data_IF_736461820070
#
_entry.id   IF_736461820070
#
_cell.length_a   1.000
_cell.length_b   1.000
_cell.length_c   1.000
_cell.angle_alpha   90.00
_cell.angle_beta   90.00
_cell.angle_gamma   90.00
#
_symmetry.space_group_name_H-M   'P 1'
#
loop_
_entity.id
_entity.type
_entity.pdbx_description
1 polymer ?
#
# COMPACT_ATOMS: atom_id res chain seq x y z
N UNK A 1 -27.07 -4.22 -20.17
CA UNK A 1 -27.57 -3.62 -18.96
C UNK A 1 -26.79 -4.05 -17.73
N UNK A 2 -26.05 -2.80 -17.22
CA UNK A 2 -25.58 -2.47 -15.89
C UNK A 2 -26.83 -2.68 -14.92
N UNK A 3 -26.43 -4.06 -14.15
CA UNK A 3 -27.03 -4.33 -12.50
C UNK A 3 -26.53 -3.42 -11.57
N UNK A 4 -27.46 -1.83 -11.50
CA UNK A 4 -27.10 -1.22 -10.55
C UNK A 4 -27.02 -1.99 -9.07
N UNK A 5 -25.48 -1.94 -8.34
CA UNK A 5 -25.29 -2.70 -7.26
C UNK A 5 -26.28 -1.61 -6.06
N UNK A 6 -27.21 -2.80 -5.86
CA UNK A 6 -27.94 -2.78 -4.64
C UNK A 6 -27.15 -3.02 -3.35
N UNK A 7 -27.44 -1.28 -2.85
CA UNK A 7 -27.28 -1.33 -1.42
C UNK A 7 -28.08 -2.81 -0.17
N UNK A 8 -26.70 -3.46 -0.17
CA UNK A 8 -27.75 -4.22 1.24
C UNK A 8 -28.15 -3.58 2.55
N UNK A 9 -29.00 -4.53 3.22
CA UNK A 9 -29.28 -3.97 4.30
C UNK A 9 -27.97 -3.75 5.54
N UNK A 10 -27.02 -4.42 5.57
CA UNK A 10 -25.97 -4.72 6.55
C UNK A 10 -25.15 -3.19 6.27
N UNK A 11 -24.88 -3.15 4.56
CA UNK A 11 -24.57 -1.77 4.27
C UNK A 11 -25.21 -0.77 4.76
N UNK A 12 -26.52 -0.58 4.35
CA UNK A 12 -27.39 0.80 5.12
C UNK A 12 -27.04 0.89 6.53
N UNK A 13 -27.00 -0.06 7.26
CA UNK A 13 -26.77 -0.18 8.77
C UNK A 13 -25.89 0.15 9.08
N UNK A 14 -24.47 -0.10 8.27
CA UNK A 14 -23.01 0.12 8.51
C UNK A 14 -22.76 1.88 8.05
N UNK A 15 -23.23 2.21 6.76
CA UNK A 15 -23.38 3.44 6.34
C UNK A 15 -24.50 4.40 6.48
N UNK A 16 -25.40 4.13 6.40
CA UNK A 16 -26.53 4.51 6.79
C UNK A 16 -27.12 5.12 5.19
N UNK A 17 -27.44 7.01 4.57
CA UNK A 17 -27.43 7.46 3.65
C UNK A 17 -25.87 6.97 2.82
N UNK A 18 -24.85 7.14 3.42
CA UNK A 18 -23.45 7.17 2.51
C UNK A 18 -23.60 5.64 1.88
N UNK A 19 -24.10 4.39 2.16
CA UNK A 19 -23.78 3.31 1.95
C UNK A 19 -23.85 3.21 0.45
N UNK A 20 -25.16 3.43 -0.36
CA UNK A 20 -24.64 3.87 -2.12
C UNK A 20 -23.90 4.49 -2.40
N UNK A 21 -23.13 5.56 -2.23
CA UNK A 21 -21.91 6.30 -2.87
C UNK A 21 -20.73 5.86 -2.47
N UNK A 22 -20.17 4.95 -1.15
CA UNK A 22 -19.45 4.43 -0.93
C UNK A 22 -19.17 3.17 -1.70
N UNK A 23 -20.26 2.25 -2.07
CA UNK A 23 -19.78 1.10 -2.65
C UNK A 23 -19.48 1.44 -3.97
N UNK A 24 -19.61 2.64 -4.64
CA UNK A 24 -19.47 3.04 -5.79
C UNK A 24 -17.60 3.68 -5.62
N UNK A 25 -17.41 4.26 -4.77
CA UNK A 25 -16.27 5.30 -4.64
C UNK A 25 -14.71 4.75 -4.19
N UNK A 26 -14.92 3.72 -3.51
CA UNK A 26 -14.14 2.73 -2.87
C UNK A 26 -13.55 1.81 -3.65
N UNK A 27 -13.97 0.86 -4.43
CA UNK A 27 -13.87 0.14 -5.46
C UNK A 27 -12.51 1.11 -6.15
N UNK A 28 -13.11 2.36 -6.85
CA UNK A 28 -12.30 3.14 -7.56
C UNK A 28 -11.38 3.70 -7.13
N UNK A 29 -11.29 4.17 -5.58
CA UNK A 29 -10.26 4.22 -4.88
C UNK A 29 -9.07 3.57 -4.49
N UNK A 30 -9.58 2.22 -4.36
CA UNK A 30 -8.30 1.00 -4.22
C UNK A 30 -7.85 0.91 -5.68
N UNK A 31 -8.23 0.98 -6.91
CA UNK A 31 -7.58 0.72 -8.16
C UNK A 31 -6.88 1.79 -8.50
N UNK A 32 -7.03 2.88 -8.27
CA UNK A 32 -6.50 4.10 -8.38
C UNK A 32 -5.15 3.93 -7.27
N UNK A 33 -5.31 3.69 -6.34
CA UNK A 33 -4.16 3.07 -5.69
C UNK A 33 -3.19 2.05 -6.11
N UNK A 34 -3.90 1.30 -6.37
CA UNK A 34 -3.61 -0.07 -6.94
C UNK A 34 -2.62 0.59 -8.50
N UNK A 35 -3.20 1.40 -9.28
CA UNK A 35 -2.32 1.66 -10.65
C UNK A 35 -1.56 2.69 -10.13
N UNK A 36 -1.47 4.15 -9.28
CA UNK A 36 -0.34 4.77 -8.74
C UNK A 36 0.87 3.70 -8.15
N UNK A 37 0.65 2.65 -7.48
CA UNK A 37 1.56 1.88 -6.94
C UNK A 37 1.91 1.23 -7.98
N UNK A 38 1.69 0.47 -9.34
CA UNK A 38 2.30 0.02 -10.50
C UNK A 38 3.15 1.19 -11.24
N UNK A 39 2.70 2.05 -11.21
CA UNK A 39 3.48 3.30 -11.82
C UNK A 39 5.14 3.60 -11.36
N UNK A 40 4.97 3.81 -9.79
CA UNK A 40 6.04 4.34 -9.03
C UNK A 40 6.99 2.86 -9.37
N UNK A 41 6.34 1.51 -9.44
CA UNK A 41 7.25 0.18 -9.34
C UNK A 41 7.46 0.29 -10.61
N UNK A 42 6.99 0.23 -12.03
CA UNK A 42 7.81 0.55 -13.27
C UNK A 42 8.87 1.66 -13.20
N UNK A 43 8.45 2.65 -12.76
CA UNK A 43 9.40 3.54 -12.57
C UNK A 43 10.93 3.83 -12.42
N UNK A 44 11.07 2.72 -11.21
CA UNK A 44 11.72 2.39 -10.17
C UNK A 44 12.33 1.40 -10.75
N UNK A 45 12.11 0.88 -11.63
CA UNK A 45 12.93 -0.40 -12.97
C UNK A 45 13.45 -1.55 -11.06
N UNK A 46 12.75 -1.59 -10.49
CA UNK A 46 13.50 -3.07 -9.43
C UNK A 46 12.62 -4.32 -9.64
N UNK A 47 13.29 -4.93 -9.31
CA UNK A 47 12.94 -6.23 -9.14
C UNK A 47 12.42 -6.93 -8.15
N UNK A 48 12.40 -6.48 -7.14
CA UNK A 48 11.25 -6.56 -5.53
C UNK A 48 10.27 -5.72 -5.55
N UNK A 49 9.35 -6.79 -4.93
CA UNK A 49 8.03 -5.81 -4.99
C UNK A 49 8.03 -4.67 -3.94
N UNK A 50 9.14 -4.22 -3.37
CA UNK A 50 9.11 -2.99 -2.39
C UNK A 50 8.55 -2.07 -2.39
N UNK A 51 9.15 -0.84 -3.69
CA UNK A 51 8.67 0.01 -4.21
C UNK A 51 6.73 -0.09 -4.41
N UNK A 52 6.07 -1.15 -5.27
CA UNK A 52 4.60 -1.55 -5.05
C UNK A 52 4.33 -1.24 -3.72
N UNK A 53 4.80 -2.35 -2.71
CA UNK A 53 3.98 -2.38 -1.81
C UNK A 53 3.94 -1.11 -0.49
N UNK A 54 5.32 -0.72 -0.57
CA UNK A 54 5.26 0.71 0.13
C UNK A 54 4.62 1.49 -0.52
N UNK A 55 4.58 1.92 -1.50
CA UNK A 55 3.86 3.07 -2.43
C UNK A 55 2.26 2.68 -2.18
N UNK A 56 1.77 0.92 -1.77
CA UNK A 56 0.43 0.45 -1.99
C UNK A 56 -0.16 0.91 -0.79
N UNK A 57 0.26 0.74 0.52
CA UNK A 57 0.26 0.54 1.93
C UNK A 57 0.01 2.40 2.17
N UNK A 58 0.86 3.31 1.37
CA UNK A 58 0.55 5.26 1.91
C UNK A 58 -0.83 4.96 1.02
N UNK A 59 -0.42 4.55 -0.83
CA UNK A 59 -1.66 5.56 -1.97
C UNK A 59 -3.17 5.02 -1.34
N UNK A 60 -3.07 3.52 -0.94
CA UNK A 60 -4.70 3.25 -0.41
C UNK A 60 -5.68 4.25 0.48
N UNK A 61 -4.76 4.61 1.63
CA UNK A 61 -5.27 5.69 2.09
C UNK A 61 -5.82 7.04 2.17
N UNK A 62 -4.18 7.56 1.20
CA UNK A 62 -4.38 9.17 0.77
C UNK A 62 -5.75 8.98 -0.57
N UNK A 63 -5.79 8.04 -1.53
CA UNK A 63 -6.84 8.20 -2.33
C UNK A 63 -8.42 7.61 -2.03
N UNK A 64 -8.44 6.77 -1.26
CA UNK A 64 -9.60 6.54 -0.14
C UNK A 64 -10.18 7.27 -0.11
N UNK A 65 -9.28 8.22 1.03
CA UNK A 65 -9.46 9.55 1.73
C UNK A 65 -10.02 10.64 0.77
N UNK A 66 -9.19 10.62 -0.40
CA UNK A 66 -9.78 12.04 -1.00
C UNK A 66 -10.62 11.43 -2.52
N UNK A 67 -11.32 10.01 -2.52
CA UNK A 67 -12.01 10.22 -3.07
C UNK A 67 -13.79 9.76 -2.02
N UNK A 68 -13.68 9.59 -1.15
CA UNK A 68 -14.72 9.71 -0.16
C UNK A 68 -15.01 10.87 0.51
N UNK A 69 -14.37 11.85 0.70
CA UNK A 69 -14.61 13.05 1.54
C UNK A 69 -15.90 13.94 0.99
N UNK A 70 -15.83 13.82 -0.12
CA UNK A 70 -16.70 14.78 -0.68
C UNK A 70 -18.55 13.80 -0.37
N UNK A 71 -18.42 12.38 0.09
CA UNK A 71 -19.77 11.79 0.33
C UNK A 71 -20.20 12.67 1.40
N UNK A 72 -21.90 12.70 1.25
CA UNK A 72 -22.47 13.72 2.35
C UNK A 72 -22.56 12.19 3.38
N UNK A 73 -22.09 12.92 4.86
CA UNK A 73 -22.23 12.20 6.05
C UNK A 73 -20.62 11.12 5.92
N UNK A 74 -19.95 11.42 5.69
CA UNK A 74 -18.27 11.16 5.62
C UNK A 74 -17.39 12.37 6.27
N UNK A 75 -17.01 11.87 7.26
CA UNK A 75 -15.96 12.76 7.87
C UNK A 75 -14.66 12.10 7.89
N UNK A 76 -13.45 12.78 7.94
CA UNK A 76 -11.71 12.91 7.79
C UNK A 76 -11.39 13.08 8.93
N UNK A 77 -11.10 11.68 9.86
CA UNK A 77 -10.31 11.66 11.25
C UNK A 77 -8.88 11.43 10.89
N UNK A 78 -7.83 12.08 11.84
CA UNK A 78 -6.76 11.32 12.34
C UNK A 78 -6.71 10.97 13.73
N UNK A 79 -6.43 9.79 14.03
CA UNK A 79 -6.44 9.22 15.01
C UNK A 79 -5.25 9.63 15.82
N UNK A 80 -4.75 10.38 16.80
CA UNK A 80 -3.60 10.54 17.07
C UNK A 80 -2.77 9.49 17.53
N UNK A 81 -1.41 9.29 17.08
CA UNK A 81 -0.72 7.95 16.60
C UNK A 81 -0.64 7.43 15.64
N UNK A 82 -2.18 7.75 14.73
CA UNK A 82 -1.96 6.71 13.30
C UNK A 82 -1.14 7.80 12.21
N UNK A 83 -0.58 7.57 11.37
CA UNK A 83 0.05 7.96 10.31
C UNK A 83 -1.23 8.76 9.31
N UNK A 84 -1.94 8.06 9.14
CA UNK A 84 -2.61 8.40 7.96
C UNK A 84 -4.16 9.05 8.74
N UNK A 85 -5.11 9.34 7.54
CA UNK A 85 -6.34 10.13 7.67
C UNK A 85 -7.67 8.26 7.18
N UNK A 86 -8.12 8.41 8.18
CA UNK A 86 -9.17 6.95 8.44
C UNK A 86 -10.68 8.45 7.70
N UNK A 87 -11.62 7.71 7.01
CA UNK A 87 -12.95 8.04 6.95
C UNK A 87 -13.91 7.77 7.79
N UNK A 88 -14.71 8.05 8.44
CA UNK A 88 -15.75 8.07 9.38
C UNK A 88 -17.05 8.44 9.02
N UNK A 89 -17.74 7.42 9.07
CA UNK A 89 -19.35 7.43 8.96
C UNK A 89 -19.57 7.51 10.46
N UNK A 90 -19.93 9.85 10.89
CA UNK A 90 -20.43 10.04 12.25
C UNK A 90 -21.80 9.53 12.95
N UNK A 91 -22.96 8.91 11.81
CA UNK A 91 -24.31 8.76 11.82
C UNK A 91 -24.57 7.33 12.53
N UNK A 92 -23.45 6.69 11.85
CA UNK A 92 -23.36 4.81 12.43
C UNK A 92 -22.19 4.68 13.23
N UNK A 93 -21.39 5.94 13.62
CA UNK A 93 -20.49 5.91 14.14
C UNK A 93 -19.16 4.79 13.26
N UNK A 94 -19.02 4.56 12.02
CA UNK A 94 -17.94 3.64 11.62
C UNK A 94 -17.19 4.23 10.98
N UNK A 95 -15.63 3.55 11.33
CA UNK A 95 -14.66 4.03 10.98
C UNK A 95 -14.24 2.64 9.95
N UNK A 96 -13.50 3.20 8.83
CA UNK A 96 -13.18 2.38 7.68
C UNK A 96 -11.67 2.58 7.68
N UNK A 97 -11.09 1.08 6.69
CA UNK A 97 -10.01 0.81 6.90
C UNK A 97 -9.42 -0.18 5.55
N UNK A 98 -8.94 0.71 4.85
CA UNK A 98 -8.29 -0.52 3.79
C UNK A 98 -6.96 -1.41 4.06
N UNK A 99 -7.31 -2.84 3.56
CA UNK A 99 -6.47 -4.00 3.93
C UNK A 99 -6.62 -5.13 3.12
N UNK A 100 -4.88 -4.73 2.27
CA UNK A 100 -4.73 -5.91 1.06
C UNK A 100 -4.52 -7.24 2.41
N UNK A 101 -5.74 -8.23 1.76
CA UNK A 101 -5.37 -9.63 2.53
C UNK A 101 -5.07 -10.30 1.38
N UNK A 102 -4.62 -10.35 0.41
CA UNK A 102 -3.95 -11.29 0.12
C UNK A 102 -3.24 -10.85 -1.65
N UNK A 103 -2.04 -11.18 -2.03
CA UNK A 103 -0.87 -11.25 -2.73
C UNK A 103 -0.66 -12.22 -3.61
N UNK A 104 -1.58 -13.52 -3.43
CA UNK A 104 -1.38 -13.84 -4.44
C UNK A 104 -2.82 -14.83 -4.36
N UNK A 105 -3.20 -15.24 -5.76
CA UNK A 105 -4.48 -15.15 -6.76
C UNK A 105 -4.69 -16.81 -5.53
N UNK A 106 -3.82 -17.39 -5.22
CA UNK A 106 -4.53 -18.91 -4.50
C UNK A 106 -4.66 -18.35 -3.25
N UNK A 107 -4.44 -17.28 -2.68
CA UNK A 107 -5.06 -16.98 -1.48
C UNK A 107 -6.07 -16.75 -1.35
N UNK A 108 -7.45 -17.75 -0.44
CA UNK A 108 -8.34 -17.11 -0.07
C UNK A 108 -8.63 -16.67 0.77
N UNK A 109 -9.43 -15.22 0.89
CA UNK A 109 -9.80 -14.29 1.94
C UNK A 109 -9.93 -15.00 3.34
N UNK A 110 -10.86 -16.17 3.56
CA UNK A 110 -11.28 -16.92 4.72
C UNK A 110 -9.66 -17.79 5.44
N UNK A 111 -8.63 -17.33 4.08
CA UNK A 111 -7.18 -18.41 5.06
C UNK A 111 -6.30 -17.00 5.33
N UNK A 112 -7.15 -15.94 4.66
CA UNK A 112 -6.04 -14.66 4.86
C UNK A 112 -5.39 -14.25 6.73
N UNK A 113 -4.56 -13.85 6.45
CA UNK A 113 -3.94 -13.74 7.99
C UNK A 113 -2.51 -11.96 7.81
N UNK A 114 -2.88 -11.21 8.74
CA UNK A 114 -1.91 -10.31 9.37
C UNK A 114 -0.33 -10.57 9.52
N UNK A 115 0.15 -9.78 8.85
CA UNK A 115 1.74 -9.92 9.34
C UNK A 115 1.74 -10.08 11.25
N UNK A 116 2.50 -10.95 11.21
CA UNK A 116 2.39 -11.16 12.46
C UNK A 116 4.41 -10.77 13.53
N UNK A 117 4.49 -10.63 14.11
CA UNK A 117 2.99 -9.88 15.64
C UNK A 117 2.52 -9.19 14.96
N UNK A 118 1.10 -8.82 15.64
CA UNK A 118 0.25 -7.88 15.28
C UNK A 118 0.30 -6.63 16.18
N UNK A 119 0.58 -5.60 15.21
CA UNK A 119 0.96 -4.13 15.94
C UNK A 119 -0.21 -3.73 16.75
N UNK A 120 0.18 -2.85 18.05
CA UNK A 120 -0.94 -2.36 18.97
C UNK A 120 -1.81 -1.83 18.59
N UNK A 121 -1.53 -1.34 17.76
CA UNK A 121 -2.70 -0.26 16.83
C UNK A 121 -3.68 -0.86 16.14
N UNK A 122 -3.17 -1.90 15.50
CA UNK A 122 -3.94 -2.67 14.29
C UNK A 122 -4.84 -3.66 15.36
N UNK A 123 -4.20 -4.16 16.71
CA UNK A 123 -4.89 -5.14 17.65
C UNK A 123 -6.07 -4.11 18.11
N UNK A 124 -5.76 -2.65 18.38
CA UNK A 124 -6.82 -1.57 19.38
C UNK A 124 -7.86 -1.97 17.92
N UNK A 125 -7.87 -1.15 16.90
CA UNK A 125 -8.66 -1.07 15.68
C UNK A 125 -9.49 -2.46 15.91
N UNK A 126 -9.16 -3.48 15.24
CA UNK A 126 -9.85 -4.65 15.12
C UNK A 126 -10.19 -4.94 16.52
N UNK A 127 -10.12 -4.39 17.39
CA UNK A 127 -10.96 -4.76 18.70
C UNK A 127 -11.90 -4.08 19.08
N UNK A 128 -12.30 -3.09 17.75
CA UNK A 128 -13.42 -2.70 18.01
C UNK A 128 -14.55 -3.26 17.29
N UNK A 129 -14.37 -4.33 16.87
CA UNK A 129 -15.78 -5.37 15.87
C UNK A 129 -15.72 -6.55 16.99
N UNK A 130 -14.37 -6.64 17.81
CA UNK A 130 -14.07 -8.05 18.84
C UNK A 130 -15.74 -8.18 19.67
N UNK A 131 -16.41 -9.19 19.78
CA UNK A 131 -16.96 -9.51 20.56
C UNK A 131 -16.71 -9.94 21.65
N UNK A 132 -14.95 -10.44 22.03
CA UNK A 132 -14.73 -10.53 22.91
C UNK A 132 -14.43 -9.08 23.92
N UNK A 133 -14.87 -9.63 25.13
CA UNK A 133 -14.79 -8.44 26.38
C UNK A 133 -13.56 -7.56 26.18
N UNK A 134 -13.64 -6.33 26.62
CA UNK A 134 -12.45 -5.23 26.19
C UNK A 134 -11.34 -5.88 27.20
N UNK A 135 -10.17 -5.68 26.46
CA UNK A 135 -8.96 -6.67 26.58
C UNK A 135 -8.57 -5.76 28.44
N UNK A 136 -8.86 -7.04 29.20
CA UNK A 136 -8.10 -6.59 30.67
C UNK A 136 -6.53 -6.67 29.97
N UNK A 137 -5.93 -5.89 30.41
CA UNK A 137 -4.58 -5.41 30.26
C UNK A 137 -4.51 -6.27 31.75
N UNK A 138 -3.78 -7.71 31.07
CA UNK A 138 -2.78 -8.73 32.10
C UNK A 138 -1.69 -7.80 32.76
N UNK A 139 -2.01 -8.02 34.32
CA UNK A 139 -0.97 -7.45 34.99
C UNK A 139 0.47 -8.02 34.94
N UNK A 140 1.25 -8.17 33.41
CA UNK A 140 2.31 -9.12 34.14
C UNK A 140 3.65 -7.91 34.11
N UNK A 141 3.14 -6.28 33.61
CA UNK A 141 4.22 -5.71 33.19
C UNK A 141 4.58 -5.15 34.77
N UNK A 142 4.06 -5.58 36.14
CA UNK A 142 4.38 -5.02 36.95
C UNK A 142 6.24 -5.07 37.92
N UNK A 143 6.97 -5.28 36.76
CA UNK A 143 8.70 -5.42 37.53
C UNK A 143 9.47 -4.82 35.93
N UNK A 144 8.97 -4.13 35.45
CA UNK A 144 10.42 -3.21 34.93
C UNK A 144 10.61 -1.85 34.58
N UNK A 145 11.36 -0.72 35.14
CA UNK A 145 11.70 0.48 35.12
C UNK A 145 10.52 1.81 34.45
N UNK A 146 10.30 2.31 35.27
CA UNK A 146 9.11 2.97 35.24
C UNK A 146 8.59 4.37 34.18
N UNK A 147 9.65 5.21 33.96
CA UNK A 147 9.12 6.43 33.14
C UNK A 147 9.16 6.51 31.65
N UNK A 148 9.77 5.50 31.01
CA UNK A 148 9.59 5.35 29.58
C UNK A 148 8.43 4.67 29.56
N UNK A 149 8.05 3.29 30.17
CA UNK A 149 6.94 2.37 29.72
C UNK A 149 5.64 3.71 29.82
N UNK A 150 5.61 4.30 30.64
CA UNK A 150 4.48 5.32 31.24
C UNK A 150 3.79 5.89 30.38
N UNK A 151 5.27 6.76 29.67
CA UNK A 151 4.49 7.50 28.33
C UNK A 151 4.11 6.75 27.05
N UNK A 152 4.44 5.45 26.81
CA UNK A 152 3.86 4.55 25.77
C UNK A 152 2.91 3.96 25.87
N UNK A 153 2.40 3.60 27.59
CA UNK A 153 0.92 2.84 28.24
C UNK A 153 0.42 4.21 27.93
N UNK A 154 0.30 5.18 28.03
CA UNK A 154 -0.56 7.03 28.20
C UNK A 154 -0.66 7.00 26.32
N UNK A 155 -0.34 6.60 25.97
CA UNK A 155 -0.49 7.16 24.04
C UNK A 155 -0.85 5.88 23.86
N UNK A 156 -0.82 5.18 23.97
CA UNK A 156 -1.89 3.28 23.87
C UNK A 156 -3.36 3.94 24.24
N UNK A 157 -3.11 4.22 25.42
CA UNK A 157 -4.81 4.27 26.13
C UNK A 157 -5.31 5.55 25.42
N UNK A 158 -4.95 6.55 25.19
CA UNK A 158 -5.25 7.58 24.51
C UNK A 158 -5.46 7.64 22.84
N UNK A 159 -5.11 6.48 22.22
CA UNK A 159 -5.45 6.15 20.81
C UNK A 159 -6.98 4.84 21.34
N UNK A 160 -6.83 4.04 22.45
CA UNK A 160 -7.85 3.39 22.44
C UNK A 160 -9.09 4.35 22.35
N UNK A 161 -9.01 5.05 23.57
CA UNK A 161 -9.96 6.04 24.28
C UNK A 161 -10.72 6.68 22.64
N UNK A 162 -9.95 7.05 21.89
CA UNK A 162 -10.46 7.90 20.68
C UNK A 162 -10.66 6.86 19.78
N UNK A 163 -10.07 5.36 19.50
CA UNK A 163 -10.62 4.60 18.25
C UNK A 163 -11.92 3.97 18.99
N UNK A 164 -12.03 4.15 20.52
CA UNK A 164 -13.70 3.19 21.24
C UNK A 164 -14.50 4.26 20.59
N UNK A 165 -14.30 5.82 20.11
CA UNK A 165 -15.47 6.76 20.25
C UNK A 165 -15.46 6.29 19.13
N UNK A 166 -15.24 5.17 17.77
CA UNK A 166 -15.79 4.58 16.72
C UNK A 166 -16.50 3.44 17.20
N UNK A 167 -17.52 3.32 16.83
CA UNK A 167 -18.52 2.11 17.65
C UNK A 167 -18.14 1.02 16.99
N UNK A 168 -17.77 1.10 15.40
CA UNK A 168 -17.44 -0.38 14.87
C UNK A 168 -16.25 0.10 13.51
N UNK A 169 -15.81 -0.60 13.39
CA UNK A 169 -14.35 -0.81 12.35
C UNK A 169 -14.70 -1.42 11.11
N UNK A 170 -15.41 -0.89 9.95
CA UNK A 170 -15.32 -1.67 8.56
C UNK A 170 -13.86 -1.72 7.55
N UNK A 171 -13.59 -2.87 7.11
CA UNK A 171 -12.41 -2.89 6.44
C UNK A 171 -12.84 -3.21 5.64
N UNK A 172 -12.02 -2.37 4.06
CA UNK A 172 -12.31 -2.51 3.09
C UNK A 172 -11.10 -3.67 2.44
N UNK A 173 -11.30 -4.79 2.57
CA UNK A 173 -10.55 -5.55 2.09
C UNK A 173 -10.38 -6.29 0.61
N UNK A 174 -9.15 -5.93 0.03
CA UNK A 174 -9.01 -6.27 -1.10
C UNK A 174 -7.89 -7.01 -1.47
N UNK A 175 -7.92 -7.93 -2.72
CA UNK A 175 -6.32 -8.68 -3.19
C UNK A 175 -5.94 -8.18 -4.50
N UNK A 176 -4.61 -8.01 -4.46
CA UNK A 176 -3.71 -7.37 -5.54
C UNK A 176 -2.24 -7.73 -5.41
N UNK A 177 -1.42 -7.55 -6.76
CA UNK A 177 -0.59 -7.76 -7.21
C UNK A 177 0.08 -6.92 -8.26
N UNK A 178 1.28 -6.76 -8.85
CA UNK A 178 1.54 -6.14 -9.83
C UNK A 178 1.18 -6.92 -11.31
N UNK A 179 1.08 -8.14 -11.08
CA UNK A 179 1.01 -8.90 -12.52
C UNK A 179 -0.49 -9.76 -12.54
N UNK A 180 -1.39 -9.67 -11.68
CA UNK A 180 -2.54 -9.67 -11.99
C UNK A 180 -3.54 -8.66 -11.72
N UNK A 181 -3.19 -7.75 -11.43
CA UNK A 181 -3.99 -6.44 -10.56
C UNK A 181 -4.99 -6.24 -9.85
N UNK A 182 -6.04 -5.88 -9.30
CA UNK A 182 -7.04 -5.93 -8.23
C UNK A 182 -7.74 -7.27 -8.48
N UNK A 183 -8.41 -8.38 -8.24
CA UNK A 183 -9.17 -9.37 -8.08
C UNK A 183 -10.15 -9.52 -6.92
N UNK A 184 -9.94 -8.97 -5.66
CA UNK A 184 -10.96 -9.18 -4.76
C UNK A 184 -11.07 -7.63 -4.41
N UNK A 185 -12.25 -7.06 -4.16
CA UNK A 185 -12.93 -5.89 -3.28
C UNK A 185 -14.29 -5.97 -2.45
N UNK A 186 -14.22 -5.60 -1.47
CA UNK A 186 -14.69 -5.97 -0.73
C UNK A 186 -15.53 -5.51 0.96
N UNK A 187 -16.33 -5.30 1.46
CA UNK A 187 -15.80 -4.83 2.78
C UNK A 187 -17.12 -5.46 3.88
N UNK A 188 -16.61 -5.48 5.06
CA UNK A 188 -17.08 -6.33 6.12
C UNK A 188 -16.40 -6.27 6.88
N UNK A 189 -16.74 -6.82 8.22
CA UNK A 189 -16.28 -6.69 9.89
C UNK A 189 -15.50 -7.86 9.51
N UNK A 190 -14.28 -7.42 10.17
CA UNK A 190 -12.71 -8.14 10.58
C UNK A 190 -12.58 -8.27 12.22
N UNK A 191 -12.68 -9.45 12.59
CA UNK A 191 -11.67 -9.93 13.98
C UNK A 191 -10.59 -10.60 13.88
N UNK A 192 -9.60 -10.17 14.83
CA UNK A 192 -8.23 -10.79 15.33
C UNK A 192 -8.42 -11.44 16.19
N UNK A 193 -8.18 -13.23 16.08
CA UNK A 193 -8.94 -14.50 16.51
C UNK A 193 -7.48 -14.50 17.56
N UNK A 194 -6.18 -13.92 16.74
CA UNK A 194 -4.76 -14.32 17.55
C UNK A 194 -4.03 -13.73 16.85
N UNK A 195 -3.29 -12.31 17.91
CA UNK A 195 -2.10 -11.55 17.24
C UNK A 195 -1.03 -12.01 17.69
N UNK A 196 -0.22 -13.12 18.23
CA UNK A 196 0.62 -13.69 17.74
C UNK A 196 0.87 -14.67 16.53
N UNK A 197 -0.15 -15.14 15.95
CA UNK A 197 0.07 -16.17 15.16
C UNK A 197 -0.74 -14.83 13.33
N UNK A 198 -1.04 -13.84 13.96
CA UNK A 198 -2.32 -13.02 12.48
C UNK A 198 -3.31 -13.42 12.45
N UNK A 199 -3.82 -14.61 13.36
CA UNK A 199 -4.73 -14.93 12.94
C UNK A 199 -6.31 -13.90 12.78
N UNK A 200 -7.05 -14.15 11.70
CA UNK A 200 -8.15 -13.15 11.56
C UNK A 200 -9.10 -14.15 10.70
N UNK A 201 -11.22 -13.44 11.32
CA UNK A 201 -12.07 -13.81 10.33
C UNK A 201 -12.53 -12.48 9.95
N UNK A 202 -13.63 -12.96 9.04
CA UNK A 202 -14.73 -12.02 8.38
C UNK A 202 -15.98 -12.40 9.01
N UNK A 203 -16.59 -12.17 10.06
CA UNK A 203 -17.96 -12.29 10.42
C UNK A 203 -18.94 -11.77 9.50
N UNK A 204 -18.86 -11.03 8.66
CA UNK A 204 -19.44 -10.38 7.11
C UNK A 204 -18.67 -10.05 6.68
N UNK A 205 -18.73 -10.80 5.11
CA UNK A 205 -18.41 -9.75 4.20
C UNK A 205 -19.21 -9.48 2.40
N UNK A 206 -19.22 -8.39 2.28
CA UNK A 206 -19.89 -7.97 0.68
C UNK A 206 -18.97 -8.05 -0.25
N UNK A 207 -19.34 -8.42 -1.35
CA UNK A 207 -17.94 -8.11 -2.53
C UNK A 207 -18.60 -7.39 -3.02
N UNK A 208 -18.22 -5.78 -3.53
CA UNK A 208 -18.42 -4.41 -3.84
C UNK A 208 -18.44 -4.72 -5.49
N UNK A 209 -19.24 -4.14 -6.15
CA UNK A 209 -19.03 -3.76 -7.63
C UNK A 209 -18.40 -3.91 -7.99
N UNK A 210 -17.40 -4.84 -9.29
CA UNK A 210 -16.51 -4.06 -9.87
C UNK A 210 -17.28 -3.05 -11.32
N UNK A 211 -17.05 -2.12 -10.79
CA UNK A 211 -17.04 -0.93 -12.19
C UNK A 211 -16.12 -1.13 -13.01
N UNK A 212 -17.05 -1.87 -14.03
CA UNK A 212 -16.02 -1.80 -15.67
C UNK A 212 -16.18 -0.84 -16.21
N UNK A 213 -15.30 0.62 -16.01
CA UNK A 213 -14.60 1.82 -16.58
C UNK A 213 -15.04 1.77 -18.06
N UNK A 214 -16.19 2.30 -18.41
CA UNK A 214 -16.86 2.25 -19.31
C UNK A 214 -16.01 3.43 -19.77
N UNK A 215 -14.97 2.86 -21.05
CA UNK A 215 -14.39 4.02 -21.98
C UNK A 215 -14.27 5.63 -21.78
N UNK A 216 -12.72 5.02 -20.37
CA UNK A 216 -11.76 6.11 -20.39
C UNK A 216 -10.78 5.32 -20.62
N UNK A 217 -9.23 5.49 -21.54
CA UNK A 217 -8.78 4.97 -21.76
C UNK A 217 -7.55 5.00 -21.15
N UNK A 218 -7.78 4.15 -20.21
CA UNK A 218 -6.58 3.08 -19.82
C UNK A 218 -6.01 2.23 -21.11
N UNK A 219 -4.56 3.31 -21.24
CA UNK A 219 -3.19 2.70 -21.87
C UNK A 219 -3.07 1.35 -21.09
N UNK A 220 -3.00 0.41 -21.65
CA UNK A 220 -2.57 -0.92 -21.49
C UNK A 220 -1.22 -0.93 -21.32
N UNK A 221 -0.48 -0.48 -20.44
CA UNK A 221 0.83 -1.06 -19.92
C UNK A 221 0.63 -2.18 -19.95
N UNK A 222 -0.17 -3.50 -19.74
CA UNK A 222 0.31 -4.57 -19.76
C UNK A 222 0.00 -5.49 -20.86
N UNK A 223 -0.37 -4.27 -21.76
CA UNK A 223 -0.05 -5.19 -23.59
C UNK A 223 1.17 -5.05 -23.82
N UNK A 224 2.31 -4.14 -23.35
CA UNK A 224 3.67 -3.97 -23.61
C UNK A 224 4.49 -4.91 -23.06
N UNK A 225 4.32 -5.65 -21.99
CA UNK A 225 5.15 -6.39 -21.71
C UNK A 225 4.91 -8.09 -21.97
N UNK A 226 4.25 -8.37 -23.27
CA UNK A 226 4.14 -9.30 -23.81
C UNK A 226 4.95 -9.69 -25.06
N UNK A 227 5.72 -8.84 -25.35
CA UNK A 227 6.65 -8.85 -26.78
C UNK A 227 8.15 -8.42 -26.74
N UNK A 228 8.14 -8.79 -25.40
CA UNK A 228 9.99 -8.80 -25.46
C UNK A 228 10.60 -10.07 -25.06
N UNK A 229 9.69 -10.76 -25.90
CA UNK A 229 9.78 -12.43 -25.20
C UNK A 229 9.60 -13.56 -26.61
N UNK A 230 9.84 -13.48 -27.88
CA UNK A 230 9.85 -14.50 -29.39
C UNK A 230 10.31 -13.59 -30.17
N UNK A 231 11.38 -12.74 -30.59
CA UNK A 231 12.24 -12.92 -31.84
C UNK A 231 13.63 -12.84 -31.50
N UNK A 232 14.59 -14.10 -31.75
CA UNK A 232 15.46 -14.40 -31.84
C UNK A 232 15.94 -13.90 -33.75
N UNK A 233 16.17 -12.43 -33.40
CA UNK A 233 16.29 -11.97 -34.69
C UNK A 233 18.37 -12.45 -34.62
N UNK A 234 18.88 -13.22 -35.02
CA UNK A 234 19.78 -13.91 -35.28
C UNK A 234 20.81 -12.53 -36.25
N UNK A 235 22.13 -12.48 -35.17
CA UNK A 235 23.20 -11.66 -35.88
C UNK A 235 23.48 -10.90 -36.46
N UNK A 236 23.44 -11.73 -37.93
CA UNK A 236 23.81 -11.91 -39.43
C UNK A 236 22.89 -11.51 -40.47
N UNK A 237 21.89 -10.68 -40.21
CA UNK A 237 21.16 -10.88 -41.27
C UNK A 237 21.01 -8.86 -41.59
N UNK A 238 22.02 -8.36 -42.12
CA UNK A 238 21.95 -7.32 -43.07
C UNK A 238 22.89 -7.40 -44.02
N UNK A 239 22.30 -7.56 -45.39
CA UNK A 239 23.15 -7.23 -46.23
C UNK A 239 23.48 -6.19 -46.66
N UNK A 240 25.12 -6.05 -47.28
CA UNK A 240 25.77 -4.96 -47.85
C UNK A 240 25.20 -3.87 -48.23
N UNK A 241 25.19 -2.36 -47.43
CA UNK A 241 25.66 -1.43 -48.21
C UNK A 241 26.97 -0.47 -47.22
N UNK A 242 27.60 -0.10 -48.00
CA UNK A 242 29.18 0.67 -47.81
C UNK A 242 29.04 2.10 -47.51
N UNK A 243 29.49 2.05 -46.35
CA UNK A 243 29.55 3.49 -45.49
C UNK A 243 31.06 3.11 -44.39
N UNK A 244 31.93 3.31 -44.95
CA UNK A 244 33.66 3.08 -44.59
C UNK A 244 33.64 4.53 -43.28
N UNK A 245 33.18 3.64 -42.08
CA UNK A 245 33.84 5.00 -41.05
C UNK A 245 34.83 4.72 -40.60
N UNK A 246 35.92 5.46 -41.37
CA UNK A 246 36.84 5.27 -40.96
C UNK A 246 37.69 4.70 -39.63
N UNK A 247 37.72 3.86 -39.45
CA UNK A 247 38.31 3.02 -38.01
C UNK A 247 39.15 2.59 -38.25
N UNK A 248 40.07 3.01 -38.18
CA UNK A 248 41.41 1.92 -38.25
C UNK A 248 41.47 1.31 -37.17
N UNK A 249 42.04 0.13 -37.47
CA UNK A 249 41.83 -0.78 -35.91
C UNK A 249 43.46 -0.02 -35.06
N UNK A 250 43.21 0.30 -33.95
CA UNK A 250 44.76 0.74 -33.31
C UNK A 250 45.99 -0.50 -33.25
N UNK A 251 47.17 -0.78 -33.66
CA UNK A 251 47.92 -1.48 -33.48
C UNK A 251 48.53 -1.97 -32.13
N UNK A 252 48.96 -3.15 -31.56
CA UNK A 252 48.70 -3.73 -30.35
C UNK A 252 50.14 -3.21 -30.04
N UNK A 253 51.19 -1.77 -30.33
CA UNK A 253 52.14 -1.55 -29.98
C UNK A 253 51.70 -0.58 -29.06
N UNK A 254 50.67 0.32 -29.58
CA UNK A 254 50.36 1.51 -28.92
C UNK A 254 50.91 2.00 -27.54
N UNK A 255 51.17 2.81 -26.64
CA UNK A 255 51.44 2.69 -25.41
C UNK A 255 49.93 3.42 -24.93
N UNK A 256 49.04 2.86 -23.83
CA UNK A 256 48.53 2.82 -23.24
C UNK A 256 48.61 4.68 -22.19
N UNK A 257 47.80 5.50 -22.70
CA UNK A 257 48.13 6.95 -22.01
C UNK A 257 47.64 6.78 -21.13
N UNK A 258 48.96 7.45 -20.14
CA UNK A 258 49.03 7.67 -18.42
C UNK A 258 48.02 8.46 -18.09
N UNK A 259 47.05 8.42 -17.02
CA UNK A 259 46.55 9.19 -16.75
C UNK A 259 47.24 10.60 -16.23
N UNK A 260 47.28 11.37 -16.22
CA UNK A 260 48.11 12.56 -15.53
C UNK A 260 47.19 12.75 -14.02
N UNK A 261 48.16 12.15 -13.20
CA UNK A 261 48.04 12.90 -12.04
C UNK A 261 48.33 14.21 -11.29
N UNK A 262 48.26 15.37 -11.86
CA UNK A 262 49.20 16.20 -11.26
C UNK A 262 48.43 16.72 -10.01
N UNK A 263 49.14 16.06 -9.12
CA UNK A 263 48.83 16.23 -7.89
C UNK A 263 50.39 16.85 -7.40
N UNK A 264 50.52 18.20 -7.44
CA UNK A 264 51.63 18.51 -7.05
C UNK A 264 51.42 19.31 -5.72
N UNK A 265 51.66 19.15 -3.95
CA UNK A 265 52.09 19.50 -3.14
C UNK A 265 53.55 19.62 -3.11
N UNK A 266 54.19 20.42 -3.00
CA UNK A 266 55.80 20.63 -2.21
C UNK A 266 55.85 21.90 -1.19
N UNK A 267 55.70 21.73 -0.42
CA UNK A 267 56.01 22.55 0.92
C UNK A 267 57.33 23.63 1.07
N UNK A 268 57.36 24.18 1.69
CA UNK A 268 58.46 24.77 2.18
C UNK A 268 58.97 26.33 1.57
N UNK A 269 59.31 27.66 2.06
CA UNK A 269 59.84 27.85 3.73
C UNK A 269 59.78 29.28 3.76
N UNK A 270 59.91 29.88 5.09
CA UNK A 270 60.31 31.52 5.57
C UNK A 270 59.00 32.39 5.48
N UNK A 271 59.02 32.38 7.31
CA UNK A 271 58.42 33.85 7.60
C UNK A 271 60.00 34.73 8.15
N UNK A 272 59.56 36.09 7.81
CA UNK A 272 59.83 36.77 8.93
C UNK A 272 58.81 38.06 8.21
N UNK A 273 58.29 38.73 9.25
CA UNK A 273 58.26 39.61 10.61
C UNK A 273 58.20 41.39 10.10
N UNK A 274 57.74 41.76 10.82
CA UNK A 274 56.57 43.47 10.91
C UNK A 274 55.49 43.51 9.73
#
# INVERSE_FOLDING_TARGET
MNGAFEVSVWAREAFGGAAGELSARIPEAIRSAHATALTAHVAADMTTNDTYGHTLKVKQYELLVAQVREVPGVMIRRPQGMRFDLAVVPETNVAILPLRYATDRKDRREDSRLAAPVSDLRQSLLGLNSSAAPRQLTIDHAFVDDDALASGFEELEELDRQLRRFGRLVVIGYASNPAAGVWGIGWGDLELKNAATGEITWPHWETLPEISAGSAATHSLAADLSVVGRETSRFDSSTEDDDDFGLVARPSWARVPVSETTNENTAAERGVGE
#
